data_IF_175952942005
#
_entry.id   IF_175952942005
#
_cell.length_a   1.000
_cell.length_b   1.000
_cell.length_c   1.000
_cell.angle_alpha   90.00
_cell.angle_beta   90.00
_cell.angle_gamma   90.00
#
_symmetry.space_group_name_H-M   'P 1'
#
loop_
_entity.id
_entity.type
_entity.pdbx_description
1 polymer ?
#
# COMPACT_ATOMS: atom_id res chain seq x y z
N UNK A 1 -9.34 11.06 -11.27
CA UNK A 1 -9.00 11.86 -9.99
C UNK A 1 -9.85 11.01 -8.95
N UNK A 2 -9.17 10.04 -7.93
CA UNK A 2 -10.29 9.70 -7.07
C UNK A 2 -9.63 10.03 -5.67
N UNK A 3 -10.02 10.14 -4.29
CA UNK A 3 -9.51 9.61 -3.40
C UNK A 3 -9.74 8.21 -2.72
N UNK A 4 -8.57 7.59 -2.80
CA UNK A 4 -8.20 6.02 -2.37
C UNK A 4 -8.01 6.20 -0.87
N UNK A 5 -8.60 5.16 0.01
CA UNK A 5 -8.37 4.60 1.26
C UNK A 5 -7.83 3.18 0.86
N UNK A 6 -6.54 3.12 1.17
CA UNK A 6 -6.48 1.44 1.05
C UNK A 6 -6.09 0.95 2.28
N UNK A 7 -6.55 -0.01 2.94
CA UNK A 7 -5.64 -0.92 4.58
C UNK A 7 -5.46 -2.41 3.74
N UNK A 8 -4.28 -2.59 4.72
CA UNK A 8 -3.67 -3.29 4.19
C UNK A 8 -2.33 -3.35 3.08
N UNK A 9 -1.96 -2.40 2.55
CA UNK A 9 -1.28 -1.54 1.95
C UNK A 9 0.51 -2.18 1.33
N UNK A 10 0.85 -2.51 2.58
CA UNK A 10 1.84 -3.40 2.56
C UNK A 10 2.04 -4.74 2.70
N UNK A 11 0.97 -5.36 2.90
CA UNK A 11 0.77 -7.02 2.20
C UNK A 11 0.91 -7.23 1.29
N UNK A 12 1.03 -8.20 0.44
CA UNK A 12 1.11 -8.61 -0.93
C UNK A 12 0.37 -7.99 -2.12
N UNK A 13 -0.69 -8.34 -1.91
CA UNK A 13 -1.34 -7.37 -2.95
C UNK A 13 -1.89 -6.19 -2.55
N UNK A 14 -1.84 -5.34 -1.63
CA UNK A 14 -1.76 -4.06 -1.24
C UNK A 14 -0.80 -3.44 -1.51
N UNK A 15 0.37 -3.87 -1.53
CA UNK A 15 1.95 -3.13 -2.17
C UNK A 15 1.54 -3.17 -3.76
N UNK A 16 1.79 -4.59 -4.36
CA UNK A 16 1.33 -4.46 -5.86
C UNK A 16 0.08 -3.31 -6.20
N UNK A 17 -0.96 -3.39 -5.50
CA UNK A 17 -1.88 -2.61 -6.23
C UNK A 17 -2.13 -1.27 -5.83
N UNK A 18 -1.43 -0.59 -5.15
CA UNK A 18 -0.65 0.77 -4.65
C UNK A 18 0.03 1.10 -5.71
N UNK A 19 0.48 0.09 -6.13
CA UNK A 19 2.38 0.64 -7.31
C UNK A 19 1.25 0.44 -8.81
N UNK A 20 0.50 0.35 -8.89
CA UNK A 20 -0.16 0.09 -10.12
C UNK A 20 -1.14 1.59 -10.55
N UNK A 21 -1.66 2.22 -9.10
CA UNK A 21 -2.16 3.33 -8.71
C UNK A 21 -2.07 4.51 -8.54
N UNK A 22 -0.30 4.26 -7.93
CA UNK A 22 0.12 5.65 -7.16
C UNK A 22 0.04 6.36 -8.59
N UNK A 23 0.82 6.21 -9.37
CA UNK A 23 0.91 7.31 -11.37
C UNK A 23 -0.06 7.77 -11.88
N UNK A 24 -2.19 7.36 -11.17
CA UNK A 24 -2.98 7.43 -12.04
C UNK A 24 -3.58 9.38 -11.55
N UNK A 25 -2.94 10.13 -10.83
CA UNK A 25 -3.47 11.26 -10.53
C UNK A 25 -4.53 11.04 -9.40
N UNK A 26 -4.93 10.04 -8.40
CA UNK A 26 -4.92 9.46 -7.14
C UNK A 26 -4.44 9.99 -5.83
N UNK A 27 -5.29 10.82 -5.19
CA UNK A 27 -4.81 10.83 -3.87
C UNK A 27 -4.85 9.48 -2.69
N UNK A 28 -3.96 8.67 -2.72
CA UNK A 28 -4.15 7.60 -2.15
C UNK A 28 -3.61 7.75 -0.73
N UNK A 29 -4.20 7.33 0.09
CA UNK A 29 -4.22 6.97 1.73
C UNK A 29 -3.60 5.78 2.22
N UNK A 30 -2.97 5.36 2.52
CA UNK A 30 -2.76 4.12 2.61
C UNK A 30 -2.73 3.56 4.72
N UNK A 31 -3.47 2.99 5.34
CA UNK A 31 -3.51 2.37 6.66
C UNK A 31 -3.00 1.20 6.94
N UNK A 32 -2.33 0.81 7.68
CA UNK A 32 -1.54 -0.18 7.79
C UNK A 32 -0.96 -0.96 8.72
N UNK A 33 -1.14 -1.83 9.80
CA UNK A 33 -0.63 -2.01 10.98
C UNK A 33 0.38 -2.70 10.90
N UNK A 34 0.79 -2.70 10.39
CA UNK A 34 2.26 -3.14 9.75
C UNK A 34 2.61 -4.86 10.37
N UNK A 35 1.55 -5.24 10.78
CA UNK A 35 1.65 -6.92 11.90
C UNK A 35 1.18 -7.98 11.06
N UNK A 36 1.01 -7.76 9.98
CA UNK A 36 0.61 -8.95 9.07
C UNK A 36 0.95 -9.17 7.84
N UNK A 37 2.22 -9.79 7.62
CA UNK A 37 2.43 -10.23 5.57
C UNK A 37 3.07 -8.85 5.75
N UNK A 38 3.66 -7.99 5.84
CA UNK A 38 4.29 -7.41 5.64
C UNK A 38 5.64 -8.00 5.57
N UNK A 39 6.12 -7.54 4.26
CA UNK A 39 7.42 -7.92 3.50
C UNK A 39 8.39 -7.70 4.85
N UNK A 40 9.38 -8.36 5.61
CA UNK A 40 10.15 -8.05 6.26
C UNK A 40 11.11 -7.08 6.02
N UNK A 41 11.31 -6.11 6.28
CA UNK A 41 12.02 -4.51 5.88
C UNK A 41 13.06 -5.49 6.21
N UNK A 42 13.96 -5.60 4.87
CA UNK A 42 15.18 -5.69 5.47
C UNK A 42 16.10 -5.70 6.14
N UNK A 43 16.31 -6.51 7.11
CA UNK A 43 17.49 -5.68 8.77
C UNK A 43 19.11 -5.66 7.62
N UNK A 44 18.98 -4.49 7.46
CA UNK A 44 20.73 -3.90 7.42
C UNK A 44 20.65 -3.39 5.51
#
# INVERSE_FOLDING_TARGET
MSNILVTGGLGFIGSNFISKIIDKENLVVNVDSETYASVDKLIS
#
